data_IF_821390083158
#
_entry.id   IF_821390083158
#
_cell.length_a   1.000
_cell.length_b   1.000
_cell.length_c   1.000
_cell.angle_alpha   90.00
_cell.angle_beta   90.00
_cell.angle_gamma   90.00
#
_symmetry.space_group_name_H-M   'P 1'
#
loop_
_entity.id
_entity.type
_entity.pdbx_description
1 polymer ?
#
# COMPACT_ATOMS: atom_id res chain seq x y z
N UNK A 1 9.05 27.73 6.51
CA UNK A 1 8.36 28.46 6.17
C UNK A 1 7.85 27.93 5.09
N UNK A 2 8.58 28.26 3.85
CA UNK A 2 8.77 27.89 2.31
C UNK A 2 8.01 26.55 2.30
N UNK A 3 8.56 25.27 2.97
CA UNK A 3 8.57 24.14 2.74
C UNK A 3 7.21 23.82 3.04
N UNK A 4 6.80 24.37 4.47
CA UNK A 4 5.39 24.20 4.83
C UNK A 4 4.43 24.96 4.26
N UNK A 5 4.79 25.96 3.59
CA UNK A 5 3.67 26.62 2.63
C UNK A 5 3.58 25.29 1.26
N UNK A 6 4.15 24.83 1.06
CA UNK A 6 3.95 23.75 -0.44
C UNK A 6 3.40 22.59 0.38
N UNK A 7 3.37 22.33 1.43
CA UNK A 7 2.70 20.93 1.78
C UNK A 7 2.65 21.11 3.77
N UNK A 8 1.10 21.82 4.30
CA UNK A 8 1.24 21.68 5.38
C UNK A 8 1.72 20.82 6.54
N UNK A 9 1.53 19.57 5.95
CA UNK A 9 1.85 18.31 6.78
C UNK A 9 3.60 17.80 6.65
N UNK A 10 3.78 17.88 5.87
CA UNK A 10 5.29 17.72 5.91
C UNK A 10 6.12 17.42 7.25
N UNK A 11 6.68 16.02 7.08
CA UNK A 11 7.51 16.01 8.18
C UNK A 11 8.56 16.74 8.35
N UNK A 12 9.07 17.13 9.42
CA UNK A 12 10.47 17.96 9.58
C UNK A 12 11.88 17.34 10.36
N UNK A 13 12.69 17.17 10.17
CA UNK A 13 13.40 16.93 11.41
C UNK A 13 14.61 17.90 11.39
N UNK A 14 14.90 18.47 12.64
CA UNK A 14 16.00 19.47 12.50
C UNK A 14 17.39 18.57 13.36
N UNK A 15 18.63 18.56 12.86
CA UNK A 15 19.29 17.65 13.47
C UNK A 15 20.26 18.74 13.73
N UNK A 16 21.15 18.90 14.72
CA UNK A 16 21.87 19.49 15.33
C UNK A 16 22.64 19.31 16.89
N UNK A 17 23.81 20.12 16.71
CA UNK A 17 24.80 19.28 17.81
C UNK A 17 24.76 20.34 19.28
N UNK A 18 23.65 21.57 18.46
CA UNK A 18 23.69 22.91 19.79
C UNK A 18 22.14 22.41 20.59
N UNK A 19 22.27 22.51 21.72
CA UNK A 19 21.09 22.47 22.43
C UNK A 19 19.81 23.58 22.07
N UNK A 20 20.44 24.50 22.07
CA UNK A 20 19.80 25.33 21.81
C UNK A 20 18.21 25.87 20.64
N UNK A 21 18.69 24.84 19.47
CA UNK A 21 18.24 24.87 18.88
C UNK A 21 16.65 23.38 18.72
N UNK A 22 17.08 22.78 19.83
CA UNK A 22 16.20 21.65 20.42
C UNK A 22 14.50 22.40 20.98
N UNK A 23 14.79 23.70 21.40
CA UNK A 23 14.07 24.52 21.49
C UNK A 23 13.33 25.19 20.74
N UNK A 24 13.60 25.98 19.51
CA UNK A 24 13.66 26.17 18.31
C UNK A 24 12.70 25.17 17.49
N UNK A 25 12.70 23.93 17.55
CA UNK A 25 12.23 22.59 17.05
C UNK A 25 11.49 22.89 17.19
N UNK A 26 10.88 22.58 18.59
CA UNK A 26 9.61 22.49 19.38
C UNK A 26 8.65 23.68 19.10
N UNK A 27 9.30 24.87 18.91
CA UNK A 27 8.48 26.32 18.93
C UNK A 27 7.65 25.85 17.37
N UNK A 28 8.56 25.31 15.97
CA UNK A 28 8.26 25.27 15.17
C UNK A 28 7.97 23.57 14.54
N UNK A 29 6.79 22.41 15.80
CA UNK A 29 6.77 21.13 15.66
C UNK A 29 7.53 20.89 14.90
N UNK A 30 9.02 20.61 14.42
CA UNK A 30 10.13 20.29 13.97
C UNK A 30 10.09 18.95 14.73
N UNK A 31 10.40 17.44 14.15
CA UNK A 31 11.17 16.50 15.15
C UNK A 31 12.85 16.58 15.43
N UNK A 32 13.01 16.98 16.68
CA UNK A 32 14.62 16.52 16.97
C UNK A 32 15.92 15.88 17.23
N UNK A 33 16.44 15.94 16.56
CA UNK A 33 17.77 14.95 16.64
C UNK A 33 19.40 15.53 17.07
N UNK A 34 19.76 14.84 18.47
CA UNK A 34 20.91 15.11 18.81
C UNK A 34 22.42 14.83 18.14
N UNK A 35 22.88 15.52 17.39
CA UNK A 35 23.92 14.61 16.45
C UNK A 35 25.20 14.15 17.87
N UNK A 36 25.09 15.05 18.97
CA UNK A 36 26.34 14.59 20.03
C UNK A 36 25.66 13.27 21.00
N UNK A 37 24.26 12.80 20.18
CA UNK A 37 23.82 11.57 21.18
C UNK A 37 24.19 10.12 20.93
N UNK A 38 24.38 9.90 21.70
CA UNK A 38 25.23 8.45 21.40
C UNK A 38 23.64 7.06 21.09
N UNK A 39 22.51 8.04 21.33
CA UNK A 39 21.46 7.48 20.70
C UNK A 39 20.54 7.86 19.09
N UNK A 40 21.37 8.97 18.78
CA UNK A 40 21.00 9.57 17.26
C UNK A 40 20.47 8.62 16.36
N UNK A 41 21.22 7.68 16.03
CA UNK A 41 20.67 6.95 14.80
C UNK A 41 18.95 5.60 15.56
N UNK A 42 18.88 5.53 16.77
CA UNK A 42 17.75 5.17 17.68
C UNK A 42 16.66 5.92 16.90
N UNK A 43 17.15 6.97 17.69
CA UNK A 43 15.98 8.25 17.87
C UNK A 43 15.73 9.09 15.94
N UNK A 44 16.60 9.27 15.12
CA UNK A 44 16.49 8.72 13.73
C UNK A 44 15.69 7.79 13.25
N UNK A 45 15.40 6.65 13.60
CA UNK A 45 15.26 5.51 12.78
C UNK A 45 13.39 5.51 13.81
N UNK A 46 13.63 5.96 14.93
CA UNK A 46 11.93 6.03 15.30
C UNK A 46 11.37 7.23 14.90
N UNK A 47 12.22 8.27 14.40
CA UNK A 47 11.64 9.57 13.73
C UNK A 47 10.99 9.27 12.45
N UNK A 48 11.70 8.49 11.71
CA UNK A 48 11.67 8.28 10.55
C UNK A 48 10.34 6.89 9.92
N UNK A 49 10.67 6.20 10.80
CA UNK A 49 9.36 4.72 11.22
C UNK A 49 7.93 5.74 11.68
N UNK A 50 8.08 6.72 12.75
CA UNK A 50 6.56 7.08 13.00
C UNK A 50 6.08 8.25 12.35
N UNK A 51 6.83 9.29 11.36
CA UNK A 51 6.39 10.40 10.56
C UNK A 51 6.75 10.25 9.33
N UNK A 52 7.35 9.54 8.97
CA UNK A 52 7.85 9.67 7.77
C UNK A 52 7.81 8.13 6.62
N UNK A 53 6.71 7.79 7.74
CA UNK A 53 6.06 6.12 6.83
C UNK A 53 7.25 4.79 6.76
N UNK A 54 8.30 4.87 7.32
CA UNK A 54 9.01 3.57 7.19
C UNK A 54 8.64 3.06 8.03
N UNK A 55 8.30 2.95 9.18
CA UNK A 55 7.28 1.96 9.86
C UNK A 55 5.99 1.32 9.12
N UNK A 56 5.21 0.56 10.40
CA UNK A 56 3.89 0.28 10.02
C UNK A 56 3.03 1.40 9.61
N UNK A 57 1.98 1.01 9.35
CA UNK A 57 0.60 2.19 8.78
C UNK A 57 -0.28 1.88 10.27
N UNK A 58 -0.02 3.05 11.35
CA UNK A 58 -0.90 3.28 12.43
C UNK A 58 -2.07 4.29 12.01
N UNK A 59 -3.66 3.64 12.02
CA UNK A 59 -4.70 4.02 12.18
C UNK A 59 -4.60 4.52 13.41
N UNK A 60 -4.86 6.01 14.27
CA UNK A 60 -5.20 6.51 15.26
C UNK A 60 -6.70 7.17 15.42
N UNK A 61 -7.32 7.18 16.27
CA UNK A 61 -8.17 7.99 16.84
C UNK A 61 -7.64 9.58 17.04
N UNK A 62 -8.16 10.09 16.26
CA UNK A 62 -8.19 11.60 16.26
C UNK A 62 -7.55 12.89 17.62
N UNK A 63 -8.75 11.77 18.34
CA UNK A 63 -9.06 12.66 19.91
C UNK A 63 -8.02 12.08 21.09
N UNK A 64 -8.29 10.84 20.60
CA UNK A 64 -7.40 10.36 22.19
C UNK A 64 -5.82 9.49 21.48
N UNK A 65 -6.06 9.60 20.81
CA UNK A 65 -4.62 9.13 19.72
C UNK A 65 -4.54 7.06 19.69
N UNK A 66 -5.33 7.21 20.42
CA UNK A 66 -5.44 5.33 20.59
C UNK A 66 -5.02 4.86 19.24
N UNK A 67 -4.15 3.71 19.14
CA UNK A 67 -3.69 2.68 18.33
C UNK A 67 -5.41 2.23 18.06
N UNK A 68 -5.84 2.31 16.75
CA UNK A 68 -7.20 1.39 16.32
C UNK A 68 -6.71 0.54 15.36
N UNK A 69 -6.00 0.26 14.66
CA UNK A 69 -5.44 -0.76 13.82
C UNK A 69 -4.20 -0.28 13.30
N UNK A 70 -3.14 -1.74 13.10
CA UNK A 70 -1.83 -1.36 12.49
C UNK A 70 -1.78 -2.32 11.31
N UNK A 71 -1.15 -1.72 10.59
CA UNK A 71 -0.93 -2.46 8.92
C UNK A 71 0.30 -2.43 8.37
N UNK A 72 0.80 -3.15 7.75
CA UNK A 72 2.01 -3.74 7.61
C UNK A 72 2.47 -3.28 5.98
N UNK A 73 1.50 -3.65 5.47
CA UNK A 73 1.40 -3.92 3.94
C UNK A 73 0.52 -3.62 3.07
N UNK A 74 0.20 -3.54 2.02
CA UNK A 74 -0.65 -2.70 1.00
C UNK A 74 -1.80 -4.10 0.74
N UNK A 75 -1.59 -5.69 1.43
CA UNK A 75 -2.97 -6.13 1.48
C UNK A 75 -4.05 -6.58 2.88
N UNK A 76 -3.03 -6.24 3.59
CA UNK A 76 -3.72 -5.53 5.53
C UNK A 76 -4.19 -4.34 5.21
N UNK A 77 -3.92 -3.56 4.54
CA UNK A 77 -4.60 -2.18 4.09
C UNK A 77 -5.61 -2.19 3.43
N UNK A 78 -5.58 -2.92 2.32
CA UNK A 78 -6.97 -3.60 1.98
C UNK A 78 -7.77 -4.30 2.37
N UNK A 79 -7.77 -5.78 2.89
CA UNK A 79 -8.34 -6.47 3.73
C UNK A 79 -9.76 -5.55 5.38
N UNK A 80 -8.78 -4.34 5.59
CA UNK A 80 -9.11 -3.50 6.60
C UNK A 80 -10.06 -2.40 6.39
N UNK A 81 -9.61 -1.33 4.94
CA UNK A 81 -9.68 -0.32 5.14
C UNK A 81 -11.53 0.01 5.33
N UNK A 82 -12.22 -0.76 5.21
CA UNK A 82 -13.57 -0.44 5.28
C UNK A 82 -13.94 -0.84 7.11
N UNK A 83 -13.03 -0.83 7.84
CA UNK A 83 -13.10 -1.28 8.77
C UNK A 83 -12.93 -0.39 9.82
N UNK A 84 -12.21 0.99 9.46
CA UNK A 84 -11.40 1.81 10.13
C UNK A 84 -12.47 2.99 10.04
N UNK A 85 -12.91 3.65 11.51
CA UNK A 85 -13.79 4.25 11.56
C UNK A 85 -13.18 5.90 10.77
N UNK A 86 -14.59 6.65 10.60
CA UNK A 86 -14.77 7.64 9.73
C UNK A 86 -13.78 8.42 10.04
N UNK A 87 -13.53 8.91 11.24
CA UNK A 87 -13.02 9.90 11.95
C UNK A 87 -11.66 10.03 11.24
N UNK A 88 -11.08 8.82 12.04
CA UNK A 88 -9.78 8.30 11.62
C UNK A 88 -8.99 7.94 10.06
N UNK A 89 -10.05 7.93 9.00
CA UNK A 89 -10.30 7.89 7.83
C UNK A 89 -9.72 9.57 7.18
N UNK A 90 -10.73 10.13 7.72
CA UNK A 90 -10.31 11.39 7.52
C UNK A 90 -9.05 12.09 8.04
N UNK A 91 -8.65 12.03 9.17
CA UNK A 91 -7.76 12.10 9.80
C UNK A 91 -6.14 12.11 9.16
N UNK A 92 -6.46 10.67 8.68
CA UNK A 92 -5.13 10.27 8.20
C UNK A 92 -4.99 10.98 6.58
N UNK A 93 -6.13 10.72 5.77
CA UNK A 93 -6.29 10.80 3.97
C UNK A 93 -6.21 12.43 4.05
N UNK A 94 -6.73 13.01 4.93
CA UNK A 94 -6.52 15.07 4.82
C UNK A 94 -5.12 15.22 5.11
N UNK A 95 -4.11 14.27 5.44
CA UNK A 95 -2.81 14.66 6.31
C UNK A 95 -1.61 14.19 5.08
N UNK A 96 -1.90 13.49 4.14
CA UNK A 96 -1.48 12.87 3.31
C UNK A 96 -0.61 11.77 4.18
N UNK A 97 -1.03 11.09 5.20
CA UNK A 97 -0.08 10.21 5.99
C UNK A 97 -0.18 9.18 5.02
N UNK A 98 -1.52 8.70 4.27
CA UNK A 98 -1.44 7.44 3.83
C UNK A 98 -0.44 7.58 2.09
N UNK A 99 -0.29 8.48 1.63
CA UNK A 99 -0.04 8.47 0.13
C UNK A 99 1.74 8.51 0.93
N UNK A 100 2.22 9.15 1.78
CA UNK A 100 3.42 9.36 2.35
C UNK A 100 3.95 7.87 2.82
N UNK A 101 3.28 7.02 3.70
CA UNK A 101 3.67 5.40 3.96
C UNK A 101 3.77 4.78 2.78
N UNK A 102 2.63 4.64 1.84
CA UNK A 102 2.82 4.19 0.03
C UNK A 102 4.33 4.84 -0.53
N UNK A 103 4.70 6.42 -0.69
CA UNK A 103 6.06 6.56 -1.09
C UNK A 103 7.03 5.98 -0.43
N UNK A 104 7.33 5.49 0.89
CA UNK A 104 8.21 5.03 1.90
C UNK A 104 8.55 3.77 0.97
N UNK A 105 7.64 3.23 0.67
CA UNK A 105 7.69 1.71 0.24
C UNK A 105 8.00 1.77 -1.21
N UNK A 106 8.17 2.78 -2.11
CA UNK A 106 8.39 2.90 -3.40
C UNK A 106 7.24 2.47 -4.47
N UNK A 107 5.84 2.83 -3.81
CA UNK A 107 4.82 2.41 -4.59
C UNK A 107 4.56 3.96 -5.00
N UNK A 108 4.88 4.55 -5.60
CA UNK A 108 5.32 6.37 -5.75
C UNK A 108 3.75 5.99 -7.04
N UNK A 109 3.53 5.32 -8.01
CA UNK A 109 1.98 5.70 -8.99
C UNK A 109 1.03 6.13 -8.10
N UNK A 110 0.39 5.28 -6.95
CA UNK A 110 -0.44 5.07 -6.11
C UNK A 110 -0.09 6.22 -5.21
N UNK A 111 1.20 6.38 -4.60
CA UNK A 111 1.28 8.05 -3.85
C UNK A 111 1.04 8.85 -4.49
N UNK A 112 1.63 8.92 -5.94
CA UNK A 112 1.28 10.31 -6.67
C UNK A 112 -0.09 10.42 -6.62
N UNK A 113 -1.19 9.38 -6.97
CA UNK A 113 -2.05 9.86 -7.14
C UNK A 113 -3.35 10.21 -5.89
N UNK A 114 -2.70 9.81 -4.89
CA UNK A 114 -3.74 9.28 -3.87
C UNK A 114 -3.05 11.09 -3.30
N UNK A 115 -1.95 11.90 -3.12
CA UNK A 115 -1.54 13.15 -2.60
C UNK A 115 -1.90 14.06 -3.64
N UNK A 116 -2.60 13.60 -5.12
CA UNK A 116 -3.36 15.17 -5.67
C UNK A 116 -4.66 15.14 -5.74
N UNK A 117 -5.48 14.21 -5.07
CA UNK A 117 -6.68 13.98 -4.90
C UNK A 117 -7.12 15.33 -3.62
N UNK A 118 -7.88 15.73 -3.77
CA UNK A 118 -8.58 17.01 -3.37
C UNK A 118 -9.74 16.53 -2.21
N UNK A 119 -9.19 16.14 -0.80
CA UNK A 119 -10.52 15.04 -0.11
C UNK A 119 -11.39 16.11 0.23
N UNK A 120 -10.82 16.93 0.79
CA UNK A 120 -11.98 17.92 1.31
C UNK A 120 -13.14 18.44 0.13
N UNK A 121 -13.06 18.22 -1.05
CA UNK A 121 -13.99 18.22 -1.77
C UNK A 121 -15.03 16.87 -1.96
N UNK A 122 -14.49 15.99 -1.31
CA UNK A 122 -15.78 14.60 -1.55
C UNK A 122 -15.80 14.95 0.17
N UNK A 123 -17.49 14.62 0.28
CA UNK A 123 -18.37 14.52 2.04
C UNK A 123 -18.42 13.23 2.11
N UNK A 124 -18.31 12.33 1.36
CA UNK A 124 -18.29 11.17 1.62
C UNK A 124 -17.23 10.48 1.91
N UNK A 125 -16.72 10.14 2.92
CA UNK A 125 -16.19 8.85 3.50
C UNK A 125 -15.59 7.29 2.59
N UNK A 126 -17.02 7.11 2.32
CA UNK A 126 -16.68 5.67 1.95
C UNK A 126 -16.46 6.04 0.28
N UNK A 127 -16.74 7.16 -0.06
CA UNK A 127 -15.88 7.39 -1.47
C UNK A 127 -14.45 7.35 -1.61
N UNK A 128 -13.77 7.86 -0.38
CA UNK A 128 -12.56 8.45 -0.12
C UNK A 128 -11.84 6.93 0.06
N UNK A 129 -12.34 5.61 0.71
CA UNK A 129 -12.38 4.61 1.13
C UNK A 129 -12.20 3.59 -0.40
N UNK A 130 -13.16 3.76 -1.03
CA UNK A 130 -13.51 3.12 -2.58
C UNK A 130 -12.38 3.52 -3.27
N UNK A 131 -11.83 5.11 -3.74
CA UNK A 131 -10.76 5.14 -4.00
C UNK A 131 -9.42 4.46 -3.83
N UNK A 132 -9.48 4.82 -2.59
CA UNK A 132 -7.55 3.91 -1.75
C UNK A 132 -7.79 2.48 -2.36
N UNK A 133 -8.78 1.59 -1.76
CA UNK A 133 -8.66 0.30 -2.21
C UNK A 133 -8.81 -0.46 -3.49
N UNK A 134 -9.37 0.98 -4.67
CA UNK A 134 -9.09 0.55 -6.02
C UNK A 134 -7.90 0.49 -6.32
N UNK A 135 -7.26 1.90 -5.92
CA UNK A 135 -6.09 1.79 -6.48
C UNK A 135 -5.09 1.20 -6.16
N UNK A 136 -5.45 0.41 -4.81
CA UNK A 136 -4.06 -0.37 -4.17
C UNK A 136 -4.39 -1.59 -4.96
N UNK A 137 -5.95 -2.22 -5.56
CA UNK A 137 -6.56 -3.43 -5.83
C UNK A 137 -5.73 -3.32 -7.30
N UNK A 138 -5.75 -2.50 -7.91
CA UNK A 138 -5.26 -2.01 -9.31
C UNK A 138 -3.77 -2.14 -9.59
N UNK A 139 -3.16 -1.48 -8.55
CA UNK A 139 -1.81 -1.65 -8.40
C UNK A 139 -1.02 -3.31 -8.47
N UNK A 140 -1.72 -3.88 -6.87
CA UNK A 140 -1.40 -5.00 -6.90
C UNK A 140 -1.70 -6.22 -7.96
N UNK A 141 -2.78 -6.16 -8.80
CA UNK A 141 -3.30 -6.77 -9.98
C UNK A 141 -1.76 -6.64 -11.04
N UNK A 142 -1.56 -5.27 -11.24
CA UNK A 142 -0.41 -4.85 -12.10
C UNK A 142 0.78 -5.18 -11.88
N UNK A 143 1.25 -5.12 -10.32
CA UNK A 143 2.32 -6.17 -9.56
C UNK A 143 2.52 -7.97 -10.10
N UNK A 144 1.27 -8.48 -10.15
CA UNK A 144 1.24 -9.49 -9.94
C UNK A 144 0.71 -10.16 -11.31
N UNK A 145 0.89 -9.08 -12.48
CA UNK A 145 0.79 -9.61 -13.94
C UNK A 145 1.72 -10.90 -14.64
N UNK A 146 1.47 -11.97 -14.90
CA UNK A 146 1.98 -12.62 -15.51
C UNK A 146 3.18 -14.00 -14.08
N UNK A 147 2.52 -13.66 -13.02
CA UNK A 147 2.88 -14.26 -11.44
C UNK A 147 1.83 -15.16 -11.20
N UNK A 148 2.02 -16.39 -11.20
CA UNK A 148 1.80 -17.70 -10.87
C UNK A 148 1.92 -18.03 -9.25
N UNK A 149 0.94 -17.32 -8.51
CA UNK A 149 1.13 -17.18 -6.68
C UNK A 149 0.92 -18.74 -6.42
N UNK A 150 1.27 -19.11 -5.37
CA UNK A 150 1.38 -20.23 -4.55
C UNK A 150 -0.04 -19.94 -4.40
N UNK A 151 -1.05 -21.02 -3.85
CA UNK A 151 -2.28 -21.12 -3.36
C UNK A 151 -2.32 -21.53 -2.29
N UNK A 152 -2.97 -20.56 -0.79
CA UNK A 152 -2.60 -20.96 0.23
C UNK A 152 -4.23 -20.45 0.85
N UNK A 153 -5.22 -21.07 1.37
CA UNK A 153 -5.60 -20.93 1.91
C UNK A 153 -6.28 -19.97 3.41
N UNK A 154 -4.88 -19.97 3.79
CA UNK A 154 -5.25 -18.93 4.78
C UNK A 154 -4.41 -17.34 4.32
N UNK A 155 -3.67 -17.52 3.28
CA UNK A 155 -3.40 -16.32 2.67
C UNK A 155 -4.03 -15.89 1.38
N UNK A 156 -4.66 -16.46 1.03
CA UNK A 156 -5.81 -16.31 -0.02
C UNK A 156 -6.23 -14.56 -0.58
N UNK A 157 -5.85 -14.57 -1.86
CA UNK A 157 -5.98 -13.29 -2.01
C UNK A 157 -7.08 -13.41 -3.71
N UNK A 158 -8.59 -13.01 -2.79
CA UNK A 158 -9.34 -12.91 -3.35
C UNK A 158 -9.66 -12.05 -5.37
N UNK A 159 -8.17 -11.29 -4.80
CA UNK A 159 -8.49 -10.33 -5.72
C UNK A 159 -6.69 -10.52 -6.97
N UNK A 160 -6.48 -12.01 -6.60
CA UNK A 160 -5.41 -12.27 -7.36
C UNK A 160 -5.86 -13.02 -8.52
N UNK A 161 -5.85 -13.47 -9.91
CA UNK A 161 -6.32 -13.74 -10.97
C UNK A 161 -5.47 -15.36 -11.38
N UNK A 162 -4.14 -15.44 -10.91
CA UNK A 162 -4.00 -16.73 -11.13
C UNK A 162 -3.16 -17.25 -9.76
N UNK A 163 -3.23 -18.76 -9.84
CA UNK A 163 -2.88 -19.76 -8.43
C UNK A 163 -2.62 -20.98 -9.04
N UNK A 164 -1.15 -21.39 -8.41
CA UNK A 164 -1.15 -22.86 -8.27
C UNK A 164 -1.06 -23.17 -7.01
N UNK A 165 -1.49 -24.82 -7.08
CA UNK A 165 -1.47 -25.68 -5.65
C UNK A 165 -0.17 -27.06 -6.04
N UNK A 166 0.83 -26.88 -5.87
CA UNK A 166 2.10 -28.08 -5.68
C UNK A 166 3.08 -27.50 -6.37
N UNK A 167 4.34 -27.93 -5.93
CA UNK A 167 5.58 -27.45 -6.29
C UNK A 167 6.08 -27.67 -7.87
N UNK A 168 5.68 -28.75 -8.13
CA UNK A 168 5.74 -29.25 -9.67
C UNK A 168 5.74 -28.35 -11.02
N UNK A 169 5.50 -28.80 -12.24
CA UNK A 169 5.40 -28.19 -13.24
C UNK A 169 4.29 -27.74 -13.46
N UNK A 170 3.16 -26.32 -13.65
CA UNK A 170 2.41 -26.18 -13.95
C UNK A 170 1.68 -26.30 -15.58
N UNK A 171 2.26 -27.55 -16.33
CA UNK A 171 2.14 -27.78 -17.83
C UNK A 171 1.99 -27.11 -18.81
N UNK A 172 1.87 -27.16 -20.12
CA UNK A 172 2.12 -25.96 -21.29
C UNK A 172 0.72 -25.70 -21.20
N UNK A 173 -0.62 -25.88 -20.67
CA UNK A 173 -2.07 -25.03 -20.42
C UNK A 173 -1.91 -23.66 -19.57
N UNK A 174 -1.41 -24.36 -18.29
CA UNK A 174 -1.53 -23.22 -16.93
C UNK A 174 -0.33 -22.34 -17.61
N UNK A 175 0.82 -22.82 -17.59
CA UNK A 175 2.12 -21.59 -18.43
C UNK A 175 0.88 -20.70 -19.66
N UNK A 176 0.51 -21.08 -20.89
CA UNK A 176 0.11 -21.03 -21.73
C UNK A 176 -1.20 -19.67 -21.29
N UNK A 177 -1.71 -20.12 -20.45
CA UNK A 177 -3.04 -18.99 -19.96
C UNK A 177 -2.71 -17.87 -18.86
N UNK A 178 -1.30 -18.24 -18.09
CA UNK A 178 -1.31 -17.10 -17.66
C UNK A 178 -0.24 -16.14 -18.60
N UNK A 179 0.60 -16.68 -19.46
CA UNK A 179 0.88 -15.97 -20.63
C UNK A 179 0.12 -14.85 -21.09
N UNK A 180 -1.30 -15.55 -21.85
CA UNK A 180 -2.44 -15.04 -22.47
C UNK A 180 -2.70 -14.09 -21.35
N UNK A 181 -3.14 -14.58 -20.21
CA UNK A 181 -3.47 -13.30 -19.26
C UNK A 181 -2.90 -11.75 -19.46
N UNK A 182 -1.41 -11.92 -19.08
CA UNK A 182 -0.71 -10.83 -19.27
C UNK A 182 -0.29 -10.00 -20.39
N UNK A 183 -0.78 -10.84 -21.69
CA UNK A 183 -0.96 -9.83 -23.20
C UNK A 183 -2.04 -9.27 -22.91
N UNK A 184 -3.18 -9.61 -22.59
CA UNK A 184 -4.36 -9.59 -22.29
C UNK A 184 -4.48 -8.15 -21.56
N UNK A 185 -4.04 -8.58 -20.46
CA UNK A 185 -3.79 -7.27 -19.36
C UNK A 185 -2.84 -5.58 -20.10
N UNK A 186 -1.63 -6.13 -20.60
CA UNK A 186 -0.60 -5.13 -21.00
C UNK A 186 -1.28 -4.49 -22.63
N UNK A 187 -2.37 -5.40 -23.31
CA UNK A 187 -2.51 -4.51 -24.77
C UNK A 187 -4.21 -4.35 -24.45
N UNK A 188 -4.39 -3.05 -24.46
CA UNK A 188 -5.92 -2.45 -24.14
C UNK A 188 -6.64 -2.53 -25.18
N UNK A 189 -6.26 -2.66 -26.71
CA UNK A 189 -7.01 -3.15 -27.42
C UNK A 189 -7.54 -4.05 -27.81
N UNK A 190 -7.39 -5.47 -26.81
CA UNK A 190 -8.18 -6.51 -26.82
C UNK A 190 -9.50 -5.96 -26.10
N UNK A 191 -9.33 -4.93 -25.31
CA UNK A 191 -10.92 -4.31 -25.06
C UNK A 191 -11.71 -2.80 -25.30
N UNK A 192 -11.24 -3.25 -26.81
CA UNK A 192 -12.16 -2.11 -27.82
C UNK A 192 -13.27 -2.33 -28.06
N UNK A 193 -14.12 -3.47 -27.54
CA UNK A 193 -15.28 -3.95 -28.02
C UNK A 193 -16.77 -3.20 -27.22
N UNK A 194 -17.50 -3.04 -27.46
CA UNK A 194 -18.24 -2.15 -26.84
C UNK A 194 -19.27 -2.67 -26.28
N UNK A 195 -19.27 -4.29 -26.25
CA UNK A 195 -20.06 -5.07 -25.76
C UNK A 195 -19.89 -6.57 -24.97
N UNK A 196 -18.22 -6.74 -25.06
CA UNK A 196 -17.90 -8.05 -24.79
C UNK A 196 -15.93 -7.21 -24.47
N UNK A 197 -15.88 -8.53 -23.20
CA UNK A 197 -14.69 -7.90 -22.94
C UNK A 197 -13.93 -9.54 -22.76
N UNK A 198 -12.27 -8.79 -23.29
CA UNK A 198 -11.38 -10.45 -23.52
C UNK A 198 -10.98 -10.78 -22.41
N UNK A 199 -11.52 -11.37 -21.22
CA UNK A 199 -10.68 -11.52 -19.85
C UNK A 199 -9.98 -13.51 -20.04
N UNK A 200 -9.24 -13.98 -18.83
CA UNK A 200 -9.05 -14.82 -18.51
C UNK A 200 -9.92 -14.97 -17.34
N UNK A 201 -10.69 -16.08 -17.05
CA UNK A 201 -11.17 -16.41 -15.95
C UNK A 201 -10.21 -16.76 -14.64
N UNK A 202 -10.40 -16.15 -13.78
CA UNK A 202 -9.61 -16.93 -12.24
C UNK A 202 -9.70 -18.43 -12.29
N UNK A 203 -7.97 -18.29 -12.24
CA UNK A 203 -7.53 -19.83 -12.41
C UNK A 203 -6.82 -20.48 -11.54
N UNK A 204 -6.91 -21.20 -10.97
CA UNK A 204 -6.37 -22.26 -10.14
C UNK A 204 -5.38 -23.46 -10.45
N UNK A 205 -4.39 -23.95 -10.92
CA UNK A 205 -3.76 -24.82 -12.27
C UNK A 205 -3.14 -25.79 -10.71
N UNK A 206 -3.40 -27.04 -10.57
CA UNK A 206 -2.96 -27.93 -9.94
C UNK A 206 -1.66 -28.13 -10.96
N UNK A 207 -0.15 -28.60 -10.06
CA UNK A 207 1.06 -28.90 -10.52
C UNK A 207 1.04 -30.47 -10.87
N UNK A 208 1.36 -30.69 -11.55
CA UNK A 208 2.17 -32.26 -11.94
C UNK A 208 2.05 -33.28 -10.54
N UNK A 209 2.87 -32.95 -9.91
CA UNK A 209 3.21 -33.05 -8.55
C UNK A 209 1.97 -33.62 -7.88
N UNK A 210 0.70 -33.22 -8.21
CA UNK A 210 -0.46 -33.03 -7.29
C UNK A 210 -1.16 -34.09 -8.34
N UNK A 211 -1.27 -34.21 -9.47
CA UNK A 211 -1.75 -34.89 -10.55
C UNK A 211 -0.58 -36.55 -10.00
N UNK A 212 0.41 -36.39 -9.39
CA UNK A 212 1.14 -37.96 -9.49
C UNK A 212 0.48 -38.70 -7.79
N UNK A 213 0.18 -37.63 -7.09
CA UNK A 213 -0.15 -38.18 -6.15
C UNK A 213 -1.55 -38.32 -6.07
N UNK A 214 -2.26 -38.31 -6.66
CA UNK A 214 -3.80 -38.15 -6.73
C UNK A 214 -3.75 -39.99 -7.75
N UNK A 215 -2.34 -40.05 -8.39
CA UNK A 215 -2.72 -41.66 -9.31
C UNK A 215 -1.67 -42.58 -8.52
N UNK A 216 -0.94 -42.24 -7.74
CA UNK A 216 -0.70 -43.07 -6.76
C UNK A 216 -2.29 -43.60 -5.54
#
# INVERSE_FOLDING_TARGET
>A
DEIRSRDEYIPLVLQSSESANRQRAIEHSFNYVDKNSKKMNIDLRTILAEHFGFGDFIFRDPKTHEVILRVRNLKELQDNIFKIPNDSMLYHISRNHVSRWLCARAIFPVSAFLKNITWHRLQDVDIHRNIIFDAIVKYRQMKNLGVVAEFRRDRFDKYSHFARIGDGSLGGKGRGLAFLDNIIKKHQEFNQFENADVVIPKTVVLCTDIFDEFMD
#
